data_IF_029433050103
#
_entry.id   IF_029433050103
#
_cell.length_a   1.000
_cell.length_b   1.000
_cell.length_c   1.000
_cell.angle_alpha   90.00
_cell.angle_beta   90.00
_cell.angle_gamma   90.00
#
_symmetry.space_group_name_H-M   'P 1'
#
loop_
_entity.id
_entity.type
_entity.pdbx_description
1 polymer ?
#
# COMPACT_ATOMS: atom_id res chain seq x y z
N UNK A 1 -56.57 27.84 23.63
CA UNK A 1 -56.34 27.19 22.05
C UNK A 1 -55.29 27.47 21.85
N UNK A 2 -55.10 28.72 21.87
CA UNK A 2 -53.54 29.32 20.84
C UNK A 2 -52.32 28.50 21.60
N UNK A 3 -51.98 28.57 23.07
CA UNK A 3 -51.05 28.08 24.06
C UNK A 3 -51.06 26.49 23.87
N UNK A 4 -51.97 25.94 23.39
CA UNK A 4 -51.75 24.22 22.84
C UNK A 4 -51.28 24.11 22.15
N UNK A 5 -51.49 24.32 20.81
CA UNK A 5 -50.92 24.52 19.31
C UNK A 5 -49.75 25.00 19.54
N UNK A 6 -49.48 25.89 19.82
CA UNK A 6 -47.58 26.19 20.64
C UNK A 6 -46.99 24.80 20.89
N UNK A 7 -47.80 24.42 22.27
CA UNK A 7 -47.33 23.59 22.63
C UNK A 7 -46.50 22.00 21.89
N UNK A 8 -48.00 22.11 20.91
CA UNK A 8 -47.79 20.70 19.67
C UNK A 8 -46.83 21.05 19.06
N UNK A 9 -46.96 22.32 18.35
CA UNK A 9 -45.88 22.12 17.27
C UNK A 9 -44.62 22.38 17.99
N UNK A 10 -43.93 22.77 18.93
CA UNK A 10 -42.49 22.21 19.41
C UNK A 10 -42.41 21.26 20.09
N UNK A 11 -43.32 20.32 20.08
CA UNK A 11 -43.22 18.98 20.48
C UNK A 11 -42.53 17.87 18.65
N UNK A 12 -43.52 18.52 18.07
CA UNK A 12 -43.31 18.23 16.44
C UNK A 12 -42.12 18.47 15.96
N UNK A 13 -41.41 19.71 16.24
CA UNK A 13 -40.12 20.50 16.05
C UNK A 13 -38.96 19.68 16.43
N UNK A 14 -39.31 18.87 18.06
CA UNK A 14 -37.99 18.25 18.84
C UNK A 14 -37.63 16.59 18.33
N UNK A 15 -39.03 16.06 17.83
CA UNK A 15 -38.57 15.22 16.90
C UNK A 15 -38.60 14.87 16.28
N UNK A 16 -38.32 15.85 14.96
CA UNK A 16 -37.23 16.10 13.45
C UNK A 16 -36.30 16.07 14.05
N UNK A 17 -35.43 16.53 15.29
CA UNK A 17 -33.64 16.93 15.09
C UNK A 17 -33.34 15.37 16.04
N UNK A 18 -34.02 14.45 16.31
CA UNK A 18 -33.30 12.86 16.62
C UNK A 18 -33.11 12.68 15.39
N UNK A 19 -33.64 12.61 14.19
CA UNK A 19 -33.59 11.81 12.66
C UNK A 19 -32.33 11.70 11.69
N UNK A 20 -31.34 12.87 12.77
CA UNK A 20 -30.41 13.45 11.97
C UNK A 20 -28.83 12.68 12.12
N UNK A 21 -28.99 11.59 12.90
CA UNK A 21 -27.81 10.63 13.62
C UNK A 21 -28.33 9.32 13.04
N UNK A 22 -28.04 9.17 11.90
CA UNK A 22 -28.33 7.51 11.85
C UNK A 22 -28.04 6.78 10.48
N UNK A 23 -27.36 7.76 9.50
CA UNK A 23 -26.76 7.25 8.63
C UNK A 23 -25.14 6.84 8.54
N UNK A 24 -24.13 7.22 9.57
CA UNK A 24 -23.23 6.81 9.76
C UNK A 24 -22.28 5.52 10.17
N UNK A 25 -21.72 4.39 9.39
CA UNK A 25 -21.35 3.54 9.54
C UNK A 25 -20.15 3.79 11.22
N UNK A 26 -20.26 2.71 11.90
CA UNK A 26 -19.32 3.01 13.40
C UNK A 26 -18.18 2.38 12.59
N UNK A 27 -17.12 2.69 13.47
CA UNK A 27 -15.58 2.85 12.90
C UNK A 27 -15.60 0.50 13.05
N UNK A 28 -16.18 -0.19 13.90
CA UNK A 28 -16.56 -1.51 13.95
C UNK A 28 -16.75 -2.17 12.17
N UNK A 29 -18.14 -1.26 11.96
CA UNK A 29 -19.07 -1.57 10.43
C UNK A 29 -17.61 -1.24 9.23
N UNK A 30 -16.96 0.01 9.59
CA UNK A 30 -15.96 0.25 8.89
C UNK A 30 -15.01 -0.90 8.36
N UNK A 31 -14.25 -1.42 9.41
CA UNK A 31 -13.35 -2.37 9.68
C UNK A 31 -13.88 -3.89 9.26
N UNK A 32 -15.52 -4.06 9.30
CA UNK A 32 -16.06 -5.23 8.53
C UNK A 32 -15.68 -5.01 7.33
N UNK A 33 -16.69 -3.85 6.49
CA UNK A 33 -16.74 -3.53 5.40
C UNK A 33 -15.21 -3.63 4.58
N UNK A 34 -14.07 -3.10 5.21
CA UNK A 34 -12.82 -3.44 4.63
C UNK A 34 -12.16 -4.48 4.66
N UNK A 35 -12.71 -5.57 5.69
CA UNK A 35 -12.21 -6.92 5.86
C UNK A 35 -12.95 -7.02 4.20
N UNK A 36 -14.54 -7.49 4.30
CA UNK A 36 -14.58 -7.92 3.35
C UNK A 36 -14.54 -7.27 1.84
N UNK A 37 -14.26 -6.06 2.05
CA UNK A 37 -13.49 -5.00 0.50
C UNK A 37 -12.25 -6.49 -0.22
N UNK A 38 -11.22 -6.84 1.15
CA UNK A 38 -10.51 -7.31 1.06
C UNK A 38 -10.23 -8.30 0.23
N UNK A 39 -11.13 -9.35 0.90
CA UNK A 39 -11.31 -10.90 0.66
C UNK A 39 -11.77 -11.07 -0.80
N UNK A 40 -12.79 -9.78 -0.94
CA UNK A 40 -13.40 -10.06 -2.43
C UNK A 40 -12.36 -9.39 -3.49
N UNK A 41 -11.64 -8.74 -3.09
CA UNK A 41 -10.33 -8.11 -4.12
C UNK A 41 -9.61 -9.83 -4.07
N UNK A 42 -9.41 -10.35 -3.20
CA UNK A 42 -7.86 -11.83 -3.65
C UNK A 42 -9.24 -12.81 -4.29
N UNK A 43 -10.15 -13.05 -3.90
CA UNK A 43 -11.08 -13.63 -4.44
C UNK A 43 -11.32 -13.72 -5.94
N UNK A 44 -12.04 -12.52 -6.57
CA UNK A 44 -11.79 -11.70 -7.71
C UNK A 44 -10.30 -11.91 -8.38
N UNK A 45 -9.19 -11.61 -7.90
CA UNK A 45 -7.91 -11.59 -8.47
C UNK A 45 -7.43 -12.75 -8.35
N UNK A 46 -8.18 -14.08 -7.90
CA UNK A 46 -7.51 -15.63 -7.86
C UNK A 46 -6.30 -15.18 -7.18
N UNK A 47 -6.20 -14.56 -6.20
CA UNK A 47 -4.69 -14.60 -5.22
C UNK A 47 -5.01 -15.92 -4.95
N UNK A 48 -3.74 -16.17 -4.20
CA UNK A 48 -3.60 -17.74 -3.70
C UNK A 48 -2.78 -17.45 -2.08
N UNK A 49 -3.19 -17.21 -1.25
CA UNK A 49 -2.95 -17.03 0.02
C UNK A 49 -2.09 -17.85 0.73
N UNK A 50 -0.65 -17.58 1.22
CA UNK A 50 0.00 -18.25 1.68
C UNK A 50 0.27 -17.35 3.57
N UNK A 51 1.38 -18.73 4.42
CA UNK A 51 1.26 -18.04 5.59
C UNK A 51 2.41 -17.83 5.24
N UNK A 52 3.28 -17.11 6.33
CA UNK A 52 5.08 -16.51 6.58
C UNK A 52 5.46 -17.72 6.58
N UNK A 53 5.52 -18.55 7.42
CA UNK A 53 6.15 -20.29 7.62
C UNK A 53 6.14 -20.72 5.94
N UNK A 54 5.34 -20.69 5.53
CA UNK A 54 5.16 -21.34 4.27
C UNK A 54 5.84 -20.72 3.05
N UNK A 55 6.00 -19.35 3.58
CA UNK A 55 7.09 -17.87 2.23
C UNK A 55 8.27 -17.97 3.26
N UNK A 56 8.88 -18.39 4.55
CA UNK A 56 9.96 -18.67 4.40
C UNK A 56 10.38 -20.11 4.66
N UNK A 57 9.92 -21.13 4.50
CA UNK A 57 10.23 -22.13 4.04
C UNK A 57 10.44 -22.48 2.23
N UNK A 58 10.33 -21.63 1.72
CA UNK A 58 9.88 -20.92 0.45
C UNK A 58 11.66 -20.09 0.00
N UNK A 59 12.37 -20.14 0.74
CA UNK A 59 13.33 -18.89 0.24
C UNK A 59 13.26 -17.82 0.27
N UNK A 60 11.60 -17.12 1.14
CA UNK A 60 11.27 -16.40 1.40
C UNK A 60 10.86 -15.24 -0.50
N UNK A 61 10.55 -16.54 -0.91
CA UNK A 61 10.13 -16.56 -2.66
C UNK A 61 8.83 -16.11 -3.08
N UNK A 62 8.00 -15.77 -3.58
CA UNK A 62 6.37 -15.45 -4.01
C UNK A 62 6.23 -15.95 -5.53
N UNK A 63 5.55 -16.95 -6.05
CA UNK A 63 4.69 -16.83 -7.21
C UNK A 63 4.29 -15.63 -8.05
N UNK A 64 4.36 -15.68 -9.20
CA UNK A 64 4.30 -14.50 -10.01
C UNK A 64 3.56 -14.80 -11.46
N UNK A 65 2.20 -14.70 -11.63
CA UNK A 65 2.24 -14.51 -13.27
C UNK A 65 2.75 -13.35 -14.07
N UNK A 66 3.31 -12.30 -13.88
CA UNK A 66 4.23 -11.58 -13.85
C UNK A 66 5.46 -12.17 -14.85
N UNK A 67 5.82 -13.51 -13.98
CA UNK A 67 6.78 -14.08 -14.43
C UNK A 67 6.67 -15.36 -14.87
N UNK A 68 5.91 -15.68 -15.41
CA UNK A 68 5.35 -16.90 -16.10
C UNK A 68 4.54 -17.99 -15.31
N UNK A 69 4.19 -17.88 -14.07
CA UNK A 69 3.78 -18.73 -12.76
C UNK A 69 2.35 -18.81 -13.37
N UNK A 70 1.67 -20.44 -12.70
CA UNK A 70 0.58 -20.67 -12.80
C UNK A 70 -0.77 -19.63 -12.29
N UNK A 71 -0.43 -18.95 -11.22
CA UNK A 71 -1.18 -18.29 -10.28
C UNK A 71 -0.25 -16.98 -9.58
N UNK A 72 -0.79 -15.70 -8.78
CA UNK A 72 -0.04 -15.05 -8.30
C UNK A 72 -0.25 -15.35 -6.54
N UNK A 73 1.00 -15.57 -5.89
CA UNK A 73 1.15 -15.81 -4.59
C UNK A 73 1.33 -14.91 -3.51
N UNK A 74 0.73 -14.70 -2.78
CA UNK A 74 0.80 -13.68 -1.66
C UNK A 74 1.17 -14.05 -0.43
N UNK A 75 2.19 -13.55 0.25
CA UNK A 75 2.19 -14.01 1.85
C UNK A 75 1.09 -13.07 2.87
N UNK A 76 0.80 -13.48 3.70
CA UNK A 76 -0.07 -12.87 4.45
C UNK A 76 0.53 -12.62 5.65
N UNK A 77 0.69 -11.36 6.38
CA UNK A 77 1.53 -11.42 7.58
C UNK A 77 -0.01 -10.82 8.54
N UNK A 78 -0.42 -11.83 9.13
CA UNK A 78 -1.49 -11.52 10.05
C UNK A 78 -1.60 -10.57 11.02
N UNK A 79 -0.59 -10.30 11.89
CA UNK A 79 -0.30 -9.35 12.71
C UNK A 79 -0.80 -8.24 12.52
N UNK A 80 -0.12 -7.92 11.00
CA UNK A 80 -0.11 -6.30 10.59
C UNK A 80 -1.45 -6.35 9.42
N UNK A 81 -1.87 -7.58 8.61
CA UNK A 81 -2.75 -7.84 7.87
C UNK A 81 -2.88 -7.41 6.65
N UNK A 82 -1.34 -7.13 6.46
CA UNK A 82 -0.74 -7.14 4.90
C UNK A 82 -0.45 -8.26 4.20
N UNK A 83 -0.74 -7.90 2.90
CA UNK A 83 -0.47 -9.38 2.05
C UNK A 83 0.58 -8.69 1.03
N UNK A 84 1.56 -9.73 0.60
CA UNK A 84 2.65 -9.55 -0.07
C UNK A 84 3.09 -10.29 -1.23
N UNK A 85 3.33 -9.84 -2.23
CA UNK A 85 3.45 -10.55 -3.69
C UNK A 85 5.50 -10.16 -4.42
N UNK A 86 6.30 -10.72 -4.08
CA UNK A 86 7.17 -10.46 -4.64
C UNK A 86 6.97 -10.71 -6.04
N UNK A 87 7.78 -9.89 -6.83
CA UNK A 87 7.47 -9.48 -8.51
C UNK A 87 9.33 -10.29 -8.74
N UNK A 88 9.58 -9.11 -8.11
CA UNK A 88 11.18 -9.30 -8.32
C UNK A 88 11.65 -8.61 -6.63
N UNK A 89 12.83 -9.52 -6.43
CA UNK A 89 13.34 -9.16 -5.16
C UNK A 89 14.27 -8.04 -5.04
N UNK A 90 14.75 -7.70 -6.10
CA UNK A 90 15.58 -6.67 -6.70
C UNK A 90 17.30 -7.18 -6.69
N UNK A 91 18.09 -6.32 -7.52
CA UNK A 91 19.08 -6.55 -7.45
C UNK A 91 19.82 -5.38 -7.93
N UNK A 92 21.12 -4.64 -6.91
CA UNK A 92 21.92 -3.77 -7.04
C UNK A 92 22.41 -2.69 -8.28
N UNK A 93 22.20 -4.02 -9.38
CA UNK A 93 22.84 -3.40 -10.58
C UNK A 93 21.37 -3.19 -11.58
N UNK A 94 20.86 -1.87 -11.92
CA UNK A 94 19.91 -1.43 -12.48
C UNK A 94 19.69 -1.54 -14.04
N UNK A 95 21.22 -1.30 -14.37
CA UNK A 95 21.71 -1.21 -16.09
C UNK A 95 21.90 -3.02 -16.54
N UNK A 96 21.98 -3.71 -15.25
CA UNK A 96 22.87 -5.17 -16.32
C UNK A 96 21.62 -5.85 -16.78
N UNK A 97 20.84 -5.53 -17.92
CA UNK A 97 19.89 -6.57 -18.61
C UNK A 97 19.82 -7.83 -18.73
N UNK A 98 21.60 -8.23 -18.78
CA UNK A 98 22.15 -9.80 -18.41
C UNK A 98 22.10 -9.97 -17.10
N UNK A 99 21.55 -9.83 -16.16
CA UNK A 99 21.82 -10.17 -14.71
C UNK A 99 21.04 -11.64 -14.95
N UNK A 100 21.65 -12.39 -14.81
CA UNK A 100 21.18 -13.84 -14.77
C UNK A 100 19.91 -13.27 -13.33
N UNK A 101 18.56 -14.62 -13.58
CA UNK A 101 17.32 -14.73 -12.87
C UNK A 101 17.78 -14.35 -11.48
N UNK A 102 17.32 -13.17 -10.95
CA UNK A 102 17.28 -11.85 -9.84
C UNK A 102 17.12 -12.36 -8.73
N UNK A 103 16.80 -13.96 -8.75
CA UNK A 103 16.32 -14.46 -7.06
C UNK A 103 17.94 -15.44 -6.93
N UNK A 104 18.90 -15.61 -7.91
CA UNK A 104 19.86 -16.43 -7.77
C UNK A 104 21.31 -15.69 -7.26
N UNK A 105 20.89 -14.80 -5.98
CA UNK A 105 22.31 -14.18 -5.91
C UNK A 105 23.27 -14.85 -4.96
N UNK A 106 24.73 -14.67 -4.71
CA UNK A 106 25.17 -15.30 -3.75
C UNK A 106 25.14 -14.38 -2.57
N UNK A 107 25.49 -15.19 -1.17
CA UNK A 107 25.18 -15.00 0.20
C UNK A 107 25.53 -13.06 0.27
N UNK A 108 27.01 -12.53 -0.36
CA UNK A 108 27.76 -11.53 -0.39
C UNK A 108 27.00 -10.13 -0.90
N UNK A 109 26.36 -10.65 -2.39
CA UNK A 109 25.58 -10.00 -3.25
C UNK A 109 23.86 -9.62 -2.30
N UNK A 110 23.89 -10.51 -1.64
CA UNK A 110 22.78 -10.11 -0.89
C UNK A 110 22.52 -9.83 0.34
N UNK A 111 23.70 -9.14 0.64
CA UNK A 111 23.54 -8.38 1.56
C UNK A 111 23.80 -6.96 1.85
N UNK A 112 25.15 -6.94 0.49
CA UNK A 112 25.06 -5.57 0.09
C UNK A 112 24.25 -4.56 -0.35
N UNK A 113 23.03 -5.34 -1.29
CA UNK A 113 21.79 -4.66 -1.72
C UNK A 113 20.36 -4.20 -0.70
N UNK A 114 20.72 -4.83 0.31
CA UNK A 114 19.82 -4.92 1.33
C UNK A 114 19.74 -3.24 1.69
N UNK A 115 18.23 -3.14 2.37
CA UNK A 115 17.60 -1.93 2.28
C UNK A 115 18.27 -1.96 3.68
N UNK A 116 19.07 -0.41 4.57
CA UNK A 116 19.67 -0.76 5.80
C UNK A 116 19.21 0.66 6.67
N UNK A 117 19.03 0.82 7.70
CA UNK A 117 18.93 2.28 8.36
C UNK A 117 19.29 3.31 7.47
N UNK A 118 18.72 4.75 7.53
CA UNK A 118 19.05 5.42 7.31
C UNK A 118 19.11 5.31 5.53
N UNK A 119 19.13 4.42 4.50
CA UNK A 119 18.97 4.42 2.73
C UNK A 119 18.00 5.84 2.58
N UNK A 120 17.94 6.54 1.34
CA UNK A 120 17.20 7.13 1.23
C UNK A 120 16.54 6.58 0.12
N UNK A 121 15.46 5.84 -0.23
CA UNK A 121 14.58 5.00 -1.37
C UNK A 121 13.71 5.78 -2.38
N UNK A 122 14.26 5.36 -3.31
CA UNK A 122 13.34 5.82 -4.93
C UNK A 122 12.67 5.00 -4.56
N UNK A 123 11.24 5.37 -4.66
CA UNK A 123 9.73 4.53 -4.99
C UNK A 123 8.97 4.95 -6.39
N UNK A 124 8.85 3.90 -6.89
CA UNK A 124 7.73 4.05 -8.27
C UNK A 124 6.31 3.19 -8.04
N UNK A 125 5.05 3.76 -8.05
CA UNK A 125 4.02 2.95 -7.59
C UNK A 125 2.48 3.59 -8.37
N UNK A 126 1.92 2.33 -8.22
CA UNK A 126 0.63 2.39 -8.30
C UNK A 126 -0.43 2.06 -7.46
N UNK A 127 -1.19 3.07 -7.03
CA UNK A 127 -1.94 2.65 -5.70
C UNK A 127 -3.62 2.46 -6.61
N UNK A 128 -4.47 1.59 -6.05
CA UNK A 128 -5.97 1.36 -6.48
C UNK A 128 -6.12 1.38 -5.01
N UNK A 129 -7.39 2.04 -4.96
CA UNK A 129 -8.64 1.47 -4.08
C UNK A 129 -9.46 0.18 -4.51
N UNK A 130 -9.14 -0.51 -3.14
CA UNK A 130 -9.61 -1.89 -3.05
C UNK A 130 -11.07 -1.72 -3.33
N UNK A 131 -11.98 -0.99 -2.56
CA UNK A 131 -13.33 -0.70 -2.69
C UNK A 131 -13.95 -0.92 -4.16
N UNK A 132 -13.40 0.89 -4.76
CA UNK A 132 -13.82 0.86 -5.51
C UNK A 132 -13.30 0.53 -6.73
N UNK A 133 -12.19 0.14 -6.97
CA UNK A 133 -10.91 -0.56 -7.74
C UNK A 133 -10.52 0.27 -8.76
N UNK A 134 -10.64 1.93 -8.43
CA UNK A 134 -10.37 3.06 -9.32
C UNK A 134 -8.54 3.07 -8.90
N UNK A 135 -7.56 3.70 -9.71
CA UNK A 135 -6.77 3.97 -9.62
C UNK A 135 -6.34 5.32 -8.65
N UNK A 136 -6.23 5.48 -7.30
CA UNK A 136 -6.22 6.86 -6.40
C UNK A 136 -4.36 7.41 -6.85
N UNK A 137 -3.67 7.13 -6.82
CA UNK A 137 -2.32 7.66 -6.97
C UNK A 137 -1.02 7.12 -7.96
N UNK A 138 -0.33 7.57 -8.40
CA UNK A 138 0.72 7.08 -9.09
C UNK A 138 1.56 7.92 -9.45
N UNK A 139 2.73 7.12 -10.03
CA UNK A 139 4.67 8.10 -10.33
C UNK A 139 4.88 7.37 -11.36
N UNK A 140 4.20 6.44 -11.98
CA UNK A 140 4.77 5.28 -12.96
C UNK A 140 4.12 6.20 -14.21
N UNK A 141 4.55 5.95 -15.46
CA UNK A 141 3.59 6.20 -16.81
C UNK A 141 2.70 5.42 -16.93
N UNK A 142 1.95 6.12 -17.32
CA UNK A 142 0.03 5.17 -17.43
C UNK A 142 0.02 6.34 -18.80
N UNK A 143 -0.57 4.98 -19.34
CA UNK A 143 -0.70 5.60 -20.97
C UNK A 143 -2.36 6.88 -20.99
N UNK A 144 -2.69 6.31 -20.22
CA UNK A 144 -4.04 6.90 -20.02
C UNK A 144 -3.54 8.78 -19.61
N UNK A 145 -3.00 9.10 -19.04
CA UNK A 145 -1.83 9.90 -18.41
C UNK A 145 -1.03 10.47 -19.14
N UNK A 146 -0.28 10.22 -20.03
CA UNK A 146 0.74 10.78 -20.83
C UNK A 146 1.02 11.72 -21.61
N UNK A 147 -0.14 12.14 -22.23
CA UNK A 147 -0.48 13.89 -22.12
C UNK A 147 -0.55 14.68 -21.14
N UNK A 148 -0.61 14.45 -19.82
CA UNK A 148 -0.39 15.10 -18.90
C UNK A 148 0.66 15.99 -18.44
N UNK A 149 1.84 15.13 -19.57
CA UNK A 149 3.30 15.49 -19.35
C UNK A 149 3.87 14.84 -18.52
N UNK A 150 5.44 15.36 -18.05
CA UNK A 150 6.28 14.64 -16.94
C UNK A 150 6.31 15.38 -15.56
N UNK A 151 4.89 15.48 -15.05
CA UNK A 151 4.49 15.47 -13.42
C UNK A 151 4.49 14.45 -12.71
N UNK A 152 3.85 13.34 -13.72
CA UNK A 152 3.80 11.83 -12.93
C UNK A 152 4.67 10.86 -13.30
N UNK A 153 5.85 11.66 -13.84
CA UNK A 153 6.91 10.36 -13.99
C UNK A 153 8.20 10.48 -12.97
N UNK A 154 7.98 11.67 -12.05
CA UNK A 154 9.24 11.76 -10.84
C UNK A 154 9.09 10.57 -9.27
N UNK A 155 10.02 9.92 -9.73
CA UNK A 155 10.16 8.94 -8.63
C UNK A 155 9.90 10.19 -6.84
N UNK A 156 8.69 9.35 -5.87
CA UNK A 156 9.25 9.75 -4.50
C UNK A 156 10.35 9.14 -3.88
N UNK A 157 10.94 9.91 -3.13
CA UNK A 157 12.02 9.58 -2.22
C UNK A 157 11.51 9.60 -0.65
N UNK A 158 12.17 8.78 -0.40
CA UNK A 158 11.94 8.90 0.98
C UNK A 158 13.14 8.16 2.16
N UNK A 159 13.71 8.63 3.21
CA UNK A 159 14.22 8.48 4.35
C UNK A 159 13.90 7.01 5.12
N UNK A 160 14.54 6.22 4.74
CA UNK A 160 14.57 4.44 5.80
C UNK A 160 15.13 4.52 7.12
N UNK A 161 14.79 4.69 8.11
CA UNK A 161 14.24 4.61 9.50
C UNK A 161 14.50 2.59 9.75
N UNK A 162 15.73 1.92 10.23
CA UNK A 162 15.54 0.41 10.79
C UNK A 162 15.81 0.73 12.03
N UNK A 163 15.32 0.59 13.21
CA UNK A 163 15.78 0.48 14.52
C UNK A 163 14.98 -1.12 14.95
N UNK A 164 16.00 -1.16 16.19
CA UNK A 164 15.84 -2.65 16.57
C UNK A 164 14.08 -3.33 16.70
N UNK A 165 13.40 -2.12 17.25
CA UNK A 165 11.46 -2.66 17.41
C UNK A 165 10.97 -2.02 16.62
N UNK A 166 11.13 -0.90 15.29
CA UNK A 166 10.44 -0.24 15.01
C UNK A 166 11.16 0.08 13.76
N UNK A 167 10.15 0.72 12.15
CA UNK A 167 10.62 0.88 10.85
C UNK A 167 10.17 1.89 10.91
N UNK A 168 10.75 3.00 10.27
CA UNK A 168 9.88 4.70 9.80
C UNK A 168 10.30 4.75 8.97
N UNK A 169 9.77 5.70 7.66
CA UNK A 169 10.17 6.17 6.01
C UNK A 169 9.01 7.67 6.38
N UNK A 170 10.23 8.50 6.00
CA UNK A 170 9.61 10.18 5.57
C UNK A 170 9.94 10.30 4.38
N UNK A 171 9.56 10.71 3.89
CA UNK A 171 9.60 11.58 2.51
C UNK A 171 10.24 12.36 2.53
N UNK A 172 11.30 12.75 1.80
CA UNK A 172 12.41 13.91 1.29
C UNK A 172 11.65 14.37 0.20
N UNK A 173 11.22 13.51 -0.31
CA UNK A 173 10.82 14.20 -1.94
C UNK A 173 9.34 13.52 -2.25
N UNK A 174 8.47 14.32 -2.36
CA UNK A 174 6.85 13.71 -2.81
C UNK A 174 6.90 13.82 -4.41
N UNK A 175 6.20 12.54 -5.15
CA UNK A 175 5.52 12.52 -6.27
C UNK A 175 4.22 13.80 -5.85
N UNK A 176 4.07 14.49 -7.34
CA UNK A 176 3.02 15.30 -7.64
C UNK A 176 1.19 15.10 -6.81
N UNK A 177 1.15 13.63 -6.96
CA UNK A 177 -0.02 13.25 -6.51
C UNK A 177 -0.52 12.76 -4.94
N UNK A 178 0.71 12.53 -4.97
CA UNK A 178 1.00 12.21 -2.80
C UNK A 178 1.24 13.34 -2.01
N UNK A 179 2.11 14.16 -2.77
CA UNK A 179 1.52 15.59 -2.44
C UNK A 179 0.60 16.32 -2.40
N UNK A 180 -0.25 16.37 -3.56
CA UNK A 180 -1.74 16.58 -3.72
C UNK A 180 -2.54 16.35 -3.07
N UNK A 181 -2.89 15.17 -2.57
CA UNK A 181 -3.77 14.05 -1.96
C UNK A 181 -3.52 14.11 -0.74
N UNK A 182 -2.59 13.21 -0.29
CA UNK A 182 -2.24 13.50 1.14
C UNK A 182 -1.58 14.17 1.81
N UNK A 183 -0.77 14.83 1.16
CA UNK A 183 0.33 15.96 1.61
C UNK A 183 0.98 15.47 3.03
N UNK A 184 0.99 14.08 3.46
CA UNK A 184 1.88 13.68 4.35
C UNK A 184 2.93 13.16 3.82
N UNK A 185 4.41 12.83 4.55
CA UNK A 185 5.33 12.75 4.93
C UNK A 185 6.01 11.19 5.31
N UNK A 186 5.05 11.00 6.05
CA UNK A 186 4.53 9.51 6.65
C UNK A 186 4.65 8.47 5.60
N UNK A 187 5.52 7.27 5.19
CA UNK A 187 5.52 6.85 4.26
C UNK A 187 4.67 5.60 5.00
N UNK A 188 3.70 4.70 4.05
CA UNK A 188 3.17 3.49 4.68
C UNK A 188 3.35 2.54 5.37
N UNK A 189 2.94 2.24 6.42
CA UNK A 189 4.27 1.04 7.46
C UNK A 189 3.68 -0.14 6.54
N UNK A 190 2.68 -0.54 5.87
CA UNK A 190 2.96 -1.54 4.76
C UNK A 190 3.72 -1.73 4.41
N UNK A 191 4.00 -0.46 3.16
CA UNK A 191 4.96 -0.50 2.53
C UNK A 191 7.14 -0.52 3.11
N UNK A 192 6.89 -0.63 4.04
CA UNK A 192 8.40 -0.66 5.34
C UNK A 192 8.18 -2.32 5.68
N UNK A 193 6.96 -2.87 5.65
CA UNK A 193 7.68 -4.23 5.74
C UNK A 193 7.64 -4.67 5.21
N UNK A 194 7.35 -4.18 3.67
CA UNK A 194 8.49 -5.34 2.68
C UNK A 194 9.49 -5.30 2.55
N UNK A 195 10.36 -3.82 3.07
CA UNK A 195 11.20 -3.87 3.15
C UNK A 195 12.67 -4.74 3.37
N UNK A 196 12.59 -5.71 4.54
CA UNK A 196 13.25 -6.63 5.15
C UNK A 196 13.66 -7.65 4.02
N UNK A 197 12.69 -7.83 3.15
CA UNK A 197 12.60 -9.12 2.43
C UNK A 197 13.14 -9.04 0.89
N UNK A 198 13.38 -7.52 0.45
CA UNK A 198 13.74 -6.78 -0.90
C UNK A 198 14.95 -6.25 -0.72
N UNK A 199 15.25 -6.43 -1.86
CA UNK A 199 17.10 -5.75 -2.61
C UNK A 199 16.31 -4.31 -3.28
N UNK A 200 17.89 -3.40 -3.46
CA UNK A 200 18.12 -2.52 -4.21
C UNK A 200 17.30 -2.37 -5.96
N UNK A 201 16.58 -2.17 -6.22
CA UNK A 201 15.43 -2.21 -7.70
C UNK A 201 14.95 -3.37 -7.49
N UNK A 202 13.85 -3.69 -6.69
CA UNK A 202 12.89 -4.65 -6.02
C UNK A 202 11.59 -4.14 -6.99
N UNK A 203 10.77 -5.03 -7.30
CA UNK A 203 9.47 -5.02 -7.08
C UNK A 203 7.94 -5.81 -6.88
N UNK A 204 7.37 -5.26 -5.80
CA UNK A 204 6.57 -5.98 -4.90
C UNK A 204 5.10 -5.31 -5.18
N UNK A 205 3.90 -6.39 -4.75
CA UNK A 205 2.71 -5.83 -4.65
C UNK A 205 2.02 -6.02 -3.37
N UNK A 206 1.50 -4.93 -2.98
CA UNK A 206 1.11 -5.36 -1.42
C UNK A 206 -0.20 -4.82 -1.31
N UNK A 207 -0.91 -5.28 -0.47
CA UNK A 207 -2.70 -5.48 0.06
C UNK A 207 -2.83 -4.63 0.96
N UNK A 208 -2.75 -3.66 1.36
CA UNK A 208 -2.28 -2.72 2.64
C UNK A 208 -3.81 -2.03 3.64
N UNK A 209 -4.06 -2.61 4.48
CA UNK A 209 -5.12 -2.80 5.30
C UNK A 209 -5.01 -1.13 5.82
N UNK A 210 -5.85 -0.13 5.73
CA UNK A 210 -6.55 1.19 6.72
C UNK A 210 -5.01 1.40 7.33
N UNK A 211 -4.81 0.65 8.72
CA UNK A 211 -4.72 1.23 9.76
C UNK A 211 -2.61 0.81 9.57
N UNK A 212 -2.24 0.29 8.37
CA UNK A 212 -1.27 0.05 7.63
C UNK A 212 -0.51 0.87 6.15
N UNK A 213 -1.69 1.92 6.15
CA UNK A 213 -1.90 2.98 5.37
C UNK A 213 -1.27 3.95 5.10
N UNK A 214 -1.25 5.38 4.85
CA UNK A 214 -0.92 6.39 4.76
C UNK A 214 -2.04 7.20 5.84
N UNK A 215 -1.88 8.45 6.15
CA UNK A 215 -3.28 8.88 6.55
C UNK A 215 -4.57 9.16 6.26
N UNK A 216 -4.52 9.53 5.49
CA UNK A 216 -5.62 9.20 4.57
C UNK A 216 -6.45 7.99 4.95
N UNK A 217 -6.05 6.89 4.29
CA UNK A 217 -6.32 5.38 4.19
C UNK A 217 -6.72 5.14 5.88
N UNK A 218 -6.55 5.32 7.14
CA UNK A 218 -6.46 5.51 8.13
C UNK A 218 -7.80 6.14 8.90
N UNK A 219 -7.65 7.83 8.02
CA UNK A 219 -8.88 8.06 8.52
C UNK A 219 -10.22 7.69 7.95
N UNK A 220 -10.07 7.20 6.85
CA UNK A 220 -11.29 6.80 5.89
C UNK A 220 -11.45 5.40 5.78
N UNK A 221 -10.68 4.57 6.62
CA UNK A 221 -10.91 3.05 7.00
C UNK A 221 -10.80 2.95 5.36
N UNK A 222 -9.99 2.95 4.67
CA UNK A 222 -9.76 2.37 3.06
C UNK A 222 -8.66 1.77 2.52
N UNK A 223 -8.40 0.67 2.48
CA UNK A 223 -7.74 -0.52 2.01
C UNK A 223 -7.21 -0.25 0.44
N UNK A 224 -5.75 0.11 0.46
CA UNK A 224 -5.09 -0.16 -0.98
C UNK A 224 -4.48 -1.26 -0.98
N UNK A 225 -4.98 -1.18 -2.51
CA UNK A 225 -3.50 -2.19 -3.17
C UNK A 225 -2.42 -1.44 -3.91
N UNK A 226 -1.19 -1.90 -3.48
CA UNK A 226 -0.19 -0.93 -3.87
C UNK A 226 0.65 -1.82 -5.12
N UNK A 227 1.09 -1.37 -6.43
CA UNK A 227 2.08 -2.30 -7.61
C UNK A 227 3.19 -1.15 -7.22
N UNK A 228 4.17 -1.81 -6.61
CA UNK A 228 5.01 -0.80 -6.01
C UNK A 228 6.30 -1.40 -7.08
N UNK A 229 6.32 -0.52 -8.33
CA UNK A 229 7.59 -1.10 -9.58
C UNK A 229 8.50 -0.86 -9.38
N UNK A 230 9.33 0.03 -8.42
CA UNK A 230 10.33 0.19 -8.08
C UNK A 230 10.61 0.96 -6.54
N UNK A 231 11.40 -0.34 -6.04
CA UNK A 231 12.26 0.50 -4.65
C UNK A 231 13.40 0.42 -4.93
N UNK A 232 14.38 1.71 -5.03
CA UNK A 232 15.85 1.78 -5.21
C UNK A 232 16.57 2.59 -4.16
N UNK A 233 17.36 2.17 -4.24
CA UNK A 233 18.41 3.05 -3.31
C UNK A 233 18.61 4.50 -4.55
N UNK A 234 18.13 5.78 -3.89
CA UNK A 234 18.94 6.88 -3.86
C UNK A 234 20.65 6.54 -4.26
N UNK A 235 21.27 6.76 -5.27
CA UNK A 235 22.12 7.49 -5.89
C UNK A 235 22.32 8.77 -5.39
N UNK A 236 23.82 9.34 -4.38
CA UNK A 236 23.59 10.24 -4.22
C UNK A 236 24.57 11.45 -4.99
#
# INVERSE_FOLDING_TARGET
MKKLVFLFLSLLTAGSLFQACDDSKTYAEQLEDEKNAVERFIKDSAIHVISVSEFEQNDSVTKAKANGDAYDEFVFFSSEGVYMQIIDRGCGDYDDSNAPNRNNYTDEEKEEDKFVDGNNICTRYAETNIETRELAAFNIPVEEYMDAGTLYAYPAVFRYVKAETYSAGTFTEMDYLWGRYYASTAVPQGWLLSLPYLRDNAHVRLIVPSKMGHNSAQQYVTPYFYDITEFRKARS
#
